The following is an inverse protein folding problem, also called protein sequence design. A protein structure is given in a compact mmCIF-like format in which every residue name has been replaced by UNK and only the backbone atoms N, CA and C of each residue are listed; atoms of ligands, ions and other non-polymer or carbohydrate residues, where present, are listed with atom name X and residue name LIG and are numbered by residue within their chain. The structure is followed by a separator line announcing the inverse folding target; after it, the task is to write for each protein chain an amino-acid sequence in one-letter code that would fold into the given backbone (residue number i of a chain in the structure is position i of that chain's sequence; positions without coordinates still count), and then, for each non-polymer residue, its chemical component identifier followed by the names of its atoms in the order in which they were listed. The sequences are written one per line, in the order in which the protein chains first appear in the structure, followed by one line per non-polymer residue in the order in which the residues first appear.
data_IF_039607642471
#
_entry.id   IF_039607642471
#
_cell.length_a   1.000
_cell.length_b   1.000
_cell.length_c   1.000
_cell.angle_alpha   90.00
_cell.angle_beta   90.00
_cell.angle_gamma   90.00
#
_symmetry.space_group_name_H-M   'P 1'
#
loop_
_entity.id
_entity.type
_entity.pdbx_description
1 polymer ?
#
# COMPACT_ATOMS: atom_id res chain seq x y z
N UNK A 1 -23.12 -6.92 17.97
CA UNK A 1 -24.57 -5.76 18.43
C UNK A 1 -23.42 -4.99 17.36
N UNK A 2 -24.43 -3.89 16.95
CA UNK A 2 -23.53 -2.56 16.75
C UNK A 2 -23.86 -1.85 17.64
N UNK A 3 -22.58 -0.41 17.35
CA UNK A 3 -22.71 0.53 18.60
C UNK A 3 -23.90 1.43 18.47
N UNK A 4 -24.18 1.57 19.24
CA UNK A 4 -25.26 2.84 19.07
C UNK A 4 -24.56 4.20 19.05
N UNK A 5 -25.23 5.41 18.28
CA UNK A 5 -25.20 6.50 18.53
C UNK A 5 -25.02 7.14 19.86
N UNK A 6 -24.21 7.60 20.42
CA UNK A 6 -24.16 8.42 21.91
C UNK A 6 -23.34 7.20 22.46
N UNK A 7 -22.50 6.07 21.86
CA UNK A 7 -21.82 5.30 22.64
C UNK A 7 -20.25 5.78 22.53
N UNK A 8 -20.06 5.94 24.44
CA UNK A 8 -18.67 5.82 24.60
C UNK A 8 -17.11 5.16 24.35
N UNK A 9 -16.94 4.81 23.42
CA UNK A 9 -15.61 3.85 23.45
C UNK A 9 -14.30 4.15 23.87
N UNK A 10 -14.11 3.10 24.75
CA UNK A 10 -12.79 3.57 25.66
C UNK A 10 -13.23 4.61 26.88
N UNK A 11 -13.92 4.94 27.07
CA UNK A 11 -14.72 6.28 27.92
C UNK A 11 -13.89 7.07 27.19
N UNK A 12 -13.80 7.82 26.03
CA UNK A 12 -12.87 8.33 25.41
C UNK A 12 -13.41 8.93 24.24
N UNK A 13 -14.38 8.08 23.31
CA UNK A 13 -14.47 8.59 21.79
C UNK A 13 -16.31 8.25 22.40
N UNK A 14 -16.64 9.48 21.99
CA UNK A 14 -18.27 9.77 21.98
C UNK A 14 -18.52 9.62 20.26
N UNK A 15 -19.12 8.59 19.90
CA UNK A 15 -19.94 8.06 18.47
C UNK A 15 -21.25 9.27 18.49
N UNK A 16 -20.86 9.26 17.66
CA UNK A 16 -21.72 10.51 16.92
C UNK A 16 -23.01 9.67 15.62
N UNK A 17 -22.42 9.76 14.56
CA UNK A 17 -23.15 9.11 13.22
C UNK A 17 -22.26 8.67 12.32
N UNK A 18 -22.77 7.61 11.58
CA UNK A 18 -21.94 6.79 10.86
C UNK A 18 -21.63 7.94 9.62
N UNK A 19 -20.51 7.82 9.10
CA UNK A 19 -20.11 8.89 7.67
C UNK A 19 -19.64 7.50 6.66
N UNK A 20 -19.60 6.48 6.95
CA UNK A 20 -19.31 5.54 6.45
C UNK A 20 -19.91 4.12 6.31
N UNK A 21 -20.19 3.06 5.06
CA UNK A 21 -20.62 1.80 5.48
C UNK A 21 -19.88 0.78 4.85
N UNK A 22 -19.43 0.64 4.94
CA UNK A 22 -18.94 -0.92 4.06
C UNK A 22 -18.89 -2.51 4.22
N UNK A 23 -18.26 -3.40 4.10
CA UNK A 23 -17.80 -4.81 4.07
C UNK A 23 -16.72 -4.99 5.45
N UNK A 24 -16.12 -4.11 5.75
CA UNK A 24 -15.35 -3.70 6.66
C UNK A 24 -15.34 -3.10 7.73
N UNK A 25 -16.44 -2.52 7.80
CA UNK A 25 -17.00 -2.07 9.37
C UNK A 25 -18.18 -0.44 8.95
N UNK A 26 -18.07 -0.48 10.14
CA UNK A 26 -18.94 1.21 10.08
C UNK A 26 -17.70 2.46 10.48
N UNK A 27 -17.64 3.43 9.46
CA UNK A 27 -17.13 4.87 10.23
C UNK A 27 -17.75 5.49 10.56
N UNK A 28 -17.86 5.98 11.73
CA UNK A 28 -18.31 6.98 12.42
C UNK A 28 -17.52 8.06 12.90
N UNK A 29 -18.58 9.61 12.70
CA UNK A 29 -17.90 10.58 13.18
C UNK A 29 -18.00 9.98 14.84
N UNK A 30 -17.06 11.23 15.52
CA UNK A 30 -16.93 10.98 16.83
C UNK A 30 -16.41 12.24 17.30
N UNK A 31 -16.60 12.43 18.78
CA UNK A 31 -15.45 13.55 19.53
C UNK A 31 -14.76 12.90 20.26
N UNK A 32 -13.22 13.07 20.29
CA UNK A 32 -12.51 13.27 21.72
C UNK A 32 -12.85 13.38 22.56
N UNK A 33 -13.05 13.36 23.76
CA UNK A 33 -13.46 14.02 24.91
C UNK A 33 -12.41 14.29 25.85
N UNK A 34 -11.12 13.86 25.79
CA UNK A 34 -9.93 14.05 26.47
C UNK A 34 -9.65 15.55 25.34
N UNK A 35 -9.07 15.41 24.22
CA UNK A 35 -9.12 16.34 23.42
C UNK A 35 -9.45 17.51 22.75
N UNK A 36 -10.71 17.31 23.12
CA UNK A 36 -11.73 18.66 22.74
C UNK A 36 -12.17 18.45 21.23
N UNK A 37 -11.96 17.19 20.40
CA UNK A 37 -11.60 17.35 18.74
C UNK A 37 -12.77 16.14 18.39
N UNK A 38 -12.91 16.62 17.06
CA UNK A 38 -13.67 15.83 15.80
C UNK A 38 -12.77 14.72 15.47
N UNK A 39 -13.11 13.47 15.46
CA UNK A 39 -12.22 12.17 14.80
C UNK A 39 -13.19 11.26 14.64
N UNK A 40 -12.23 10.62 13.30
CA UNK A 40 -13.32 9.65 12.30
C UNK A 40 -12.88 8.21 13.74
N UNK A 41 -14.15 6.96 13.56
CA UNK A 41 -13.69 5.98 14.34
C UNK A 41 -14.52 4.94 13.16
N UNK A 42 -13.48 3.84 12.82
CA UNK A 42 -13.85 2.84 11.98
C UNK A 42 -14.08 1.52 13.05
N UNK A 43 -15.10 0.95 12.84
CA UNK A 43 -15.13 -0.41 14.04
C UNK A 43 -15.00 -1.29 12.54
N UNK A 44 -13.74 -2.01 13.20
CA UNK A 44 -13.36 -3.03 12.34
C UNK A 44 -14.32 -4.56 12.53
N UNK A 45 -15.05 -4.72 11.65
CA UNK A 45 -15.49 -6.18 11.54
C UNK A 45 -15.07 -7.30 11.52
N UNK A 46 -15.31 -8.33 12.11
CA UNK A 46 -14.33 -9.41 11.94
C UNK A 46 -15.25 -10.40 11.09
N UNK A 47 -15.40 -11.24 10.67
CA UNK A 47 -16.70 -12.72 10.23
C UNK A 47 -16.71 -13.26 11.48
N UNK A 48 -17.72 -13.69 11.15
CA UNK A 48 -19.04 -14.43 12.52
C UNK A 48 -18.67 -15.65 12.91
N UNK A 49 -17.64 -16.62 11.67
CA UNK A 49 -17.29 -17.85 11.71
C UNK A 49 -15.93 -18.35 12.58
N UNK A 50 -15.57 -16.88 12.95
CA UNK A 50 -14.41 -17.50 13.14
C UNK A 50 -13.88 -18.10 14.58
N UNK A 51 -13.07 -18.93 14.89
CA UNK A 51 -13.14 -19.43 16.19
C UNK A 51 -12.41 -18.79 17.31
N UNK A 52 -12.22 -18.57 18.40
CA UNK A 52 -11.48 -17.62 19.16
C UNK A 52 -10.40 -17.51 19.13
N UNK A 53 -9.95 -18.71 18.83
CA UNK A 53 -8.11 -18.13 18.53
C UNK A 53 -7.58 -17.36 17.35
N UNK A 54 -8.65 -17.64 15.59
CA UNK A 54 -8.44 -16.75 15.10
C UNK A 54 -8.60 -15.68 15.40
N UNK A 55 -9.90 -15.47 15.85
CA UNK A 55 -10.28 -13.78 16.36
C UNK A 55 -9.30 -12.85 16.88
N UNK A 56 -8.69 -13.51 17.92
CA UNK A 56 -7.92 -13.14 18.95
C UNK A 56 -6.41 -12.79 18.14
N UNK A 57 -6.12 -13.58 17.25
CA UNK A 57 -4.78 -13.26 16.18
C UNK A 57 -5.05 -12.05 15.11
N UNK A 58 -6.68 -12.58 15.04
CA UNK A 58 -6.91 -11.10 13.91
C UNK A 58 -7.02 -10.15 14.54
N UNK A 59 -7.32 -9.88 15.86
CA UNK A 59 -7.25 -8.42 16.40
C UNK A 59 -6.19 -8.37 16.99
N UNK A 60 -5.32 -9.07 17.11
CA UNK A 60 -3.59 -8.48 17.37
C UNK A 60 -2.92 -8.53 16.12
N UNK A 61 -3.20 -8.67 14.94
CA UNK A 61 -2.96 -8.17 14.18
C UNK A 61 -3.21 -6.70 13.48
N UNK A 62 -4.86 -6.26 13.62
CA UNK A 62 -4.83 -5.49 13.30
C UNK A 62 -4.51 -4.57 14.28
N UNK A 63 -3.96 -4.06 15.35
CA UNK A 63 -3.60 -4.08 16.20
C UNK A 63 -1.95 -3.15 15.78
N UNK A 64 -1.31 -4.16 15.18
CA UNK A 64 -0.19 -4.10 15.17
C UNK A 64 -0.12 -3.54 13.93
N UNK A 65 -0.68 -3.79 12.72
CA UNK A 65 -0.58 -2.82 11.68
C UNK A 65 -1.39 -1.45 11.41
N UNK A 66 -2.50 -1.22 12.39
CA UNK A 66 -3.00 -0.02 12.81
C UNK A 66 -1.64 1.16 13.89
N UNK A 67 -0.84 0.40 14.63
CA UNK A 67 0.02 0.85 15.41
C UNK A 67 1.07 1.23 14.48
N UNK A 68 1.61 0.47 13.49
CA UNK A 68 2.63 0.46 12.42
C UNK A 68 2.01 2.11 11.38
N UNK A 69 0.53 2.20 11.33
CA UNK A 69 0.40 3.19 10.27
C UNK A 69 0.31 4.30 10.93
N UNK A 70 0.32 4.23 12.59
CA UNK A 70 0.22 5.77 13.08
C UNK A 70 1.76 6.17 13.17
N UNK A 71 3.01 5.28 12.69
CA UNK A 71 3.87 5.86 12.85
C UNK A 71 4.51 6.79 11.48
N UNK A 72 3.19 6.28 10.50
CA UNK A 72 3.96 7.41 8.87
C UNK A 72 3.07 8.32 9.25
N UNK A 73 4.18 9.63 8.80
CA UNK A 73 3.55 11.03 8.73
C UNK A 73 3.97 11.15 7.24
N UNK A 74 2.92 11.36 6.23
CA UNK A 74 2.66 11.85 4.78
C UNK A 74 1.11 12.07 4.33
N UNK A 75 1.06 13.33 3.75
CA UNK A 75 0.15 13.84 3.42
C UNK A 75 -0.95 13.47 3.17
N UNK A 76 -0.50 12.11 2.42
CA UNK A 76 -0.91 11.70 1.28
C UNK A 76 -1.34 9.87 2.33
N UNK A 77 -1.34 10.06 3.55
CA UNK A 77 -1.79 8.86 4.25
C UNK A 77 -2.85 9.22 5.23
N UNK A 78 -3.21 8.65 5.73
CA UNK A 78 -4.64 9.40 7.07
C UNK A 78 -3.89 9.02 8.34
N UNK A 79 -3.91 9.57 8.72
CA UNK A 79 -3.41 9.54 10.18
C UNK A 79 -4.40 9.31 11.32
N UNK A 80 -3.40 7.76 11.24
CA UNK A 80 -4.13 7.81 12.62
C UNK A 80 -3.50 7.96 13.84
N UNK A 81 -4.41 7.98 15.24
CA UNK A 81 -4.94 8.70 16.26
C UNK A 81 -4.63 7.97 17.38
N UNK A 82 -5.08 6.98 17.51
CA UNK A 82 -5.36 5.35 18.22
C UNK A 82 -5.71 3.91 17.67
N UNK A 83 -5.43 3.18 18.64
CA UNK A 83 -5.95 2.16 18.08
C UNK A 83 -6.90 1.28 19.41
N UNK A 84 -7.71 1.15 19.83
CA UNK A 84 -8.21 0.76 20.88
C UNK A 84 -9.08 -0.87 20.56
N UNK A 85 -9.21 -1.61 21.72
CA UNK A 85 -9.73 -2.76 21.36
C UNK A 85 -10.81 -2.81 22.39
N UNK A 86 -12.11 -3.24 22.21
CA UNK A 86 -13.26 -3.12 23.28
C UNK A 86 -14.34 -4.02 22.65
N UNK A 87 -15.11 -4.86 23.34
CA UNK A 87 -15.96 -6.14 23.19
C UNK A 87 -15.52 -6.83 22.36
N UNK A 88 -13.38 -7.34 22.34
CA UNK A 88 -12.79 -8.17 21.85
C UNK A 88 -12.92 -7.80 19.96
N UNK A 89 -13.33 -6.56 19.74
CA UNK A 89 -13.15 -5.94 18.41
C UNK A 89 -11.78 -4.73 18.47
N UNK A 90 -11.25 -4.75 17.63
CA UNK A 90 -10.24 -3.42 17.23
C UNK A 90 -10.82 -2.27 16.36
N UNK A 91 -10.94 -0.88 17.43
CA UNK A 91 -11.40 0.12 16.61
C UNK A 91 -10.57 1.35 16.31
N UNK A 92 -10.27 1.66 14.93
CA UNK A 92 -9.13 2.90 14.78
C UNK A 92 -9.74 3.62 14.85
N UNK A 93 -9.10 4.67 15.43
CA UNK A 93 -9.08 6.30 15.53
C UNK A 93 -8.27 7.12 14.84
N UNK A 94 -8.99 8.23 13.71
CA UNK A 94 -8.03 9.10 12.86
C UNK A 94 -8.38 9.96 12.61
N UNK A 95 -8.03 10.66 11.39
CA UNK A 95 -8.59 12.04 11.16
C UNK A 95 -9.90 11.73 10.67
N UNK A 96 -10.43 12.91 11.17
CA UNK A 96 -12.08 13.30 10.12
C UNK A 96 -11.53 14.22 8.55
N UNK A 97 -11.74 13.59 7.36
CA UNK A 97 -10.82 14.19 6.54
C UNK A 97 -12.86 14.88 6.30
N UNK A 98 -13.04 16.29 5.28
CA UNK A 98 -14.15 16.50 4.62
C UNK A 98 -13.68 15.64 3.61
N UNK A 99 -14.16 14.59 3.28
CA UNK A 99 -13.63 14.12 1.51
C UNK A 99 -14.91 13.30 0.99
N UNK A 100 -14.61 12.70 -0.30
CA UNK A 100 -15.46 11.53 -0.76
C UNK A 100 -14.48 10.77 -1.31
N UNK A 101 -14.63 9.33 -1.47
CA UNK A 101 -14.08 8.75 -2.37
C UNK A 101 -14.48 8.64 -3.69
N UNK A 102 -12.79 8.27 -4.25
CA UNK A 102 -12.64 8.76 -5.36
C UNK A 102 -13.90 7.72 -6.25
N UNK A 103 -14.28 6.37 -5.46
CA UNK A 103 -15.42 5.36 -6.05
C UNK A 103 -16.60 6.67 -6.38
N UNK A 104 -17.14 7.21 -5.08
CA UNK A 104 -18.16 8.42 -5.23
C UNK A 104 -17.95 9.68 -5.83
N UNK A 105 -16.92 9.77 -6.14
CA UNK A 105 -16.24 10.98 -7.06
C UNK A 105 -16.85 10.33 -8.79
N UNK A 106 -15.94 9.10 -9.03
CA UNK A 106 -16.44 8.66 -10.54
C UNK A 106 -18.22 8.13 -10.57
N UNK A 107 -18.52 7.99 -9.34
CA UNK A 107 -19.91 7.91 -9.50
C UNK A 107 -20.53 8.98 -10.07
N UNK A 108 -20.59 10.26 -9.26
CA UNK A 108 -21.63 11.50 -9.74
C UNK A 108 -20.40 12.05 -10.75
N UNK A 109 -19.10 11.94 -11.79
CA UNK A 109 -18.84 12.86 -12.23
C UNK A 109 -18.25 12.23 -13.53
N UNK A 110 -18.57 10.53 -13.39
CA UNK A 110 -17.65 9.60 -14.00
C UNK A 110 -16.46 9.71 -14.28
N UNK A 111 -15.98 9.39 -15.37
CA UNK A 111 -14.18 9.43 -15.57
C UNK A 111 -13.76 11.13 -15.49
N UNK A 112 -12.37 10.81 -14.58
CA UNK A 112 -12.06 12.54 -14.47
C UNK A 112 -10.79 12.44 -15.68
N UNK A 113 -10.55 13.78 -16.17
CA UNK A 113 -9.20 13.84 -17.12
C UNK A 113 -7.90 13.13 -16.28
N UNK A 114 -7.35 13.24 -17.87
CA UNK A 114 -5.87 12.09 -17.39
C UNK A 114 -4.57 12.86 -16.39
N UNK A 115 -4.71 14.18 -16.55
CA UNK A 115 -3.75 15.31 -15.87
C UNK A 115 -4.45 14.52 -14.20
N UNK A 116 -5.56 15.00 -13.76
CA UNK A 116 -6.09 14.97 -13.24
C UNK A 116 -5.87 13.17 -12.07
N UNK A 117 -5.85 12.48 -12.70
CA UNK A 117 -5.83 11.25 -12.13
C UNK A 117 -4.46 10.67 -12.03
N UNK A 118 -3.50 11.44 -12.72
CA UNK A 118 -1.64 11.68 -12.63
C UNK A 118 -1.57 12.16 -11.23
N UNK A 119 -2.21 12.94 -10.86
CA UNK A 119 -1.92 13.99 -9.78
C UNK A 119 -2.30 13.43 -8.70
N UNK A 120 -3.47 12.03 -8.61
CA UNK A 120 -3.66 12.03 -7.57
C UNK A 120 -2.69 10.22 -7.57
N UNK A 121 -3.00 9.95 -8.30
CA UNK A 121 -2.00 8.79 -8.67
C UNK A 121 -0.94 9.24 -8.04
N UNK A 122 0.05 10.38 -8.32
CA UNK A 122 1.22 11.02 -7.94
C UNK A 122 1.07 10.54 -6.50
N UNK A 123 0.17 11.43 -5.68
CA UNK A 123 -0.24 11.88 -3.85
C UNK A 123 -0.66 10.25 -3.59
N UNK A 124 -0.92 9.09 -4.24
CA UNK A 124 -1.39 7.82 -3.51
C UNK A 124 0.02 7.45 -3.51
N UNK A 125 0.56 7.17 -4.80
CA UNK A 125 2.36 6.40 -4.44
C UNK A 125 2.95 7.27 -3.73
N UNK A 126 2.75 8.36 -3.53
CA UNK A 126 3.51 8.96 -2.32
C UNK A 126 3.20 8.25 -1.13
N UNK A 127 2.12 8.24 -0.85
CA UNK A 127 1.73 7.56 0.14
C UNK A 127 2.09 6.15 0.65
N UNK A 128 1.98 5.32 -0.54
CA UNK A 128 2.92 4.04 -0.92
C UNK A 128 4.16 3.80 -0.22
N UNK A 129 4.84 4.90 -1.18
CA UNK A 129 6.17 4.81 -0.94
C UNK A 129 6.68 4.60 0.83
N UNK A 130 6.05 5.60 1.29
CA UNK A 130 6.09 6.58 2.76
C UNK A 130 5.79 5.08 3.44
N UNK A 131 4.88 4.18 3.37
CA UNK A 131 4.25 2.76 3.88
C UNK A 131 5.04 1.50 3.92
N UNK A 132 5.63 1.47 2.37
CA UNK A 132 6.50 0.48 1.83
C UNK A 132 7.89 0.98 2.62
N UNK A 133 8.15 1.92 2.93
CA UNK A 133 9.19 2.06 3.34
C UNK A 133 9.64 1.82 4.98
N UNK A 134 8.23 1.74 6.09
CA UNK A 134 7.90 0.92 7.06
C UNK A 134 7.72 -0.84 7.28
N UNK A 135 7.74 -0.93 6.03
CA UNK A 135 7.38 -2.28 6.02
C UNK A 135 5.82 -2.79 5.42
N UNK A 136 5.05 -1.83 5.69
CA UNK A 136 3.40 -1.91 5.32
C UNK A 136 3.29 -1.95 4.14
N UNK A 137 2.65 -3.39 3.76
CA UNK A 137 1.42 -3.21 2.85
C UNK A 137 0.48 -3.02 2.89
N UNK A 138 -0.84 -2.39 1.88
CA UNK A 138 -1.82 -1.73 1.85
C UNK A 138 -2.91 -2.74 1.80
N UNK A 139 -2.26 -3.39 0.45
CA UNK A 139 -3.22 -4.82 0.08
C UNK A 139 -4.65 -4.75 -0.45
N UNK A 140 -5.24 -3.86 -0.12
CA UNK A 140 -6.61 -2.68 -0.64
C UNK A 140 -6.73 -1.53 -1.34
N UNK A 141 -5.61 -1.47 -2.25
CA UNK A 141 -5.49 -0.07 -3.11
C UNK A 141 -6.78 -0.02 -4.08
N UNK A 142 -8.09 0.84 -3.81
CA UNK A 142 -9.09 0.79 -4.98
C UNK A 142 -9.05 1.82 -4.79
N UNK A 143 -10.59 2.54 -5.51
CA UNK A 143 -11.29 3.36 -5.46
C UNK A 143 -12.01 4.11 -4.35
N UNK A 144 -12.15 3.05 -3.25
CA UNK A 144 -13.09 3.26 -2.53
C UNK A 144 -12.45 3.53 -1.09
N UNK A 145 -11.26 3.62 -1.26
CA UNK A 145 -9.96 3.40 -0.10
C UNK A 145 -9.26 4.97 -0.50
N UNK A 146 -9.51 5.66 -1.58
CA UNK A 146 -8.76 6.86 -1.68
C UNK A 146 -9.58 8.21 -1.61
N UNK A 147 -9.55 8.52 -0.45
CA UNK A 147 -10.38 10.04 -0.01
C UNK A 147 -9.80 11.42 -0.90
N UNK A 148 -10.79 12.12 -1.91
CA UNK A 148 -10.08 12.93 -2.54
C UNK A 148 -10.85 14.11 -1.57
N UNK A 149 -9.79 15.20 -1.36
CA UNK A 149 -10.31 16.46 -0.57
C UNK A 149 -10.38 17.47 -1.55
N UNK A 150 -10.13 19.16 -1.37
CA UNK A 150 -10.10 19.85 -2.47
C UNK A 150 -8.77 20.08 -2.81
N UNK A 151 -7.97 19.65 -2.00
CA UNK A 151 -6.44 20.10 -2.35
C UNK A 151 -5.41 18.64 -2.39
N UNK A 152 -5.74 17.81 -1.84
CA UNK A 152 -5.08 16.38 -1.88
C UNK A 152 -5.66 15.07 -2.13
N UNK A 153 -5.30 13.76 -2.22
CA UNK A 153 -5.98 12.75 -2.32
C UNK A 153 -5.38 11.90 -1.00
N UNK A 154 -5.69 11.26 -0.15
CA UNK A 154 -5.49 11.07 1.38
C UNK A 154 -5.84 8.94 0.84
N UNK A 155 -4.94 7.96 1.00
CA UNK A 155 -5.28 6.63 0.95
C UNK A 155 -5.58 6.54 2.14
N UNK A 156 -6.01 5.73 2.83
CA UNK A 156 -7.11 5.15 3.81
C UNK A 156 -6.93 3.17 4.02
N UNK A 157 -7.29 2.75 5.28
CA UNK A 157 -7.76 1.48 5.28
C UNK A 157 -6.73 0.33 4.81
N UNK A 158 -5.39 0.52 5.30
CA UNK A 158 -4.15 0.08 5.52
C UNK A 158 -4.09 -0.92 6.26
N UNK A 159 -3.62 -2.49 5.24
CA UNK A 159 -3.61 -3.59 6.57
C UNK A 159 -4.77 -4.33 6.73
N UNK A 160 -6.41 -4.17 6.90
CA UNK A 160 -7.47 -4.47 7.18
C UNK A 160 -7.48 -5.41 6.44
N UNK A 161 -7.08 -5.51 5.27
CA UNK A 161 -7.56 -6.52 3.95
C UNK A 161 -6.80 -7.84 4.34
N UNK A 162 -5.86 -7.58 5.35
CA UNK A 162 -5.02 -8.67 5.72
C UNK A 162 -5.92 -9.81 6.55
N UNK A 163 -7.16 -9.37 7.06
CA UNK A 163 -8.23 -10.35 7.36
C UNK A 163 -9.11 -11.45 6.36
N UNK A 164 -8.81 -11.19 5.06
CA UNK A 164 -9.39 -11.74 3.82
C UNK A 164 -8.28 -12.24 3.00
N UNK A 165 -6.94 -11.71 3.43
CA UNK A 165 -6.27 -12.11 1.94
C UNK A 165 -4.97 -13.26 2.32
N UNK A 166 -5.19 -13.89 3.55
CA UNK A 166 -4.46 -15.44 4.02
C UNK A 166 -5.63 -16.18 4.15
N UNK A 167 -6.53 -15.95 4.17
CA UNK A 167 -7.45 -16.98 4.04
C UNK A 167 -8.43 -17.12 2.70
N UNK A 168 -7.80 -18.82 2.22
CA UNK A 168 -7.93 -18.47 0.79
C UNK A 168 -8.92 -17.83 -0.25
N UNK A 169 -8.85 -17.02 -1.03
CA UNK A 169 -10.17 -16.39 -1.76
C UNK A 169 -10.89 -17.38 -2.07
N UNK A 170 -10.75 -18.69 -2.08
CA UNK A 170 -11.28 -20.07 -3.05
C UNK A 170 -12.51 -20.60 -1.59
N UNK A 171 -12.10 -20.30 -0.91
CA UNK A 171 -13.01 -20.68 0.18
C UNK A 171 -14.39 -20.57 0.71
N UNK A 172 -14.10 -18.81 0.29
CA UNK A 172 -15.76 -17.88 1.00
C UNK A 172 -16.86 -17.54 -0.32
N UNK A 173 -16.50 -17.42 -1.42
CA UNK A 173 -17.15 -16.83 -2.78
C UNK A 173 -17.38 -15.65 -2.19
N UNK A 174 -16.96 -14.59 -1.33
CA UNK A 174 -17.49 -13.07 -1.16
C UNK A 174 -16.33 -12.04 -1.44
N UNK A 175 -15.94 -11.62 -2.77
CA UNK A 175 -15.05 -10.39 -3.00
C UNK A 175 -16.00 -10.27 -4.31
N UNK A 176 -17.32 -9.62 -4.22
CA UNK A 176 -17.30 -8.72 -5.46
C UNK A 176 -17.54 -7.86 -5.89
N UNK A 177 -16.44 -6.94 -4.96
CA UNK A 177 -16.59 -5.93 -5.45
C UNK A 177 -14.66 -5.26 -5.38
N UNK A 178 -14.01 -5.70 -4.60
CA UNK A 178 -12.52 -5.84 -5.11
C UNK A 178 -11.74 -6.19 -5.57
N UNK A 179 -12.01 -7.65 -5.76
CA UNK A 179 -11.40 -8.63 -7.32
C UNK A 179 -10.88 -7.88 -8.51
N UNK A 180 -11.17 -7.03 -9.10
CA UNK A 180 -10.68 -6.13 -9.93
C UNK A 180 -9.38 -5.71 -9.98
N UNK A 181 -8.90 -5.41 -8.32
CA UNK A 181 -7.99 -4.66 -8.37
C UNK A 181 -6.78 -5.30 -7.32
N UNK A 182 -7.31 -6.36 -7.60
CA UNK A 182 -6.29 -7.81 -6.90
C UNK A 182 -4.62 -7.80 -7.74
N UNK A 183 -3.98 -8.19 -7.73
CA UNK A 183 -2.85 -7.92 -8.45
C UNK A 183 -2.69 -9.76 -9.18
N UNK A 184 -2.26 -10.45 -10.19
CA UNK A 184 -2.99 -11.76 -10.49
C UNK A 184 -1.88 -12.63 -9.71
N UNK A 185 -0.39 -12.14 -9.82
CA UNK A 185 0.60 -13.02 -8.65
C UNK A 185 -0.27 -13.79 -7.47
N UNK A 186 -1.26 -12.42 -6.75
CA UNK A 186 -1.76 -12.88 -5.55
C UNK A 186 -3.07 -13.72 -5.46
N UNK A 187 -4.13 -13.70 -6.94
CA UNK A 187 -4.71 -14.51 -7.16
C UNK A 187 -4.31 -15.94 -7.22
N UNK A 188 -2.90 -15.98 -7.84
CA UNK A 188 -2.24 -17.54 -7.54
C UNK A 188 -1.36 -17.36 -6.96
N UNK A 189 -1.83 -16.87 -5.23
CA UNK A 189 -1.43 -17.63 -4.51
C UNK A 189 0.21 -17.12 -3.33
N UNK A 190 0.55 -16.00 -4.55
CA UNK A 190 1.75 -15.39 -3.67
C UNK A 190 1.80 -14.57 -2.70
N UNK A 191 2.77 -14.31 -1.74
CA UNK A 191 3.09 -14.06 -0.73
C UNK A 191 2.97 -12.10 -1.49
N UNK A 192 2.00 -11.65 -0.32
CA UNK A 192 1.92 -10.43 -0.36
C UNK A 192 3.72 -9.15 -0.81
N UNK A 193 3.39 -8.31 -1.90
CA UNK A 193 4.53 -7.59 -1.96
C UNK A 193 4.42 -6.59 -2.38
N UNK A 194 5.04 -4.95 -2.42
CA UNK A 194 5.05 -3.98 -2.66
C UNK A 194 4.58 -3.71 -4.43
N UNK A 195 4.63 -4.60 -4.93
CA UNK A 195 4.52 -4.75 -6.20
C UNK A 195 3.08 -4.90 -6.68
N UNK A 196 2.34 -5.59 -5.89
CA UNK A 196 1.30 -6.28 -5.89
C UNK A 196 0.21 -4.53 -5.62
N UNK A 197 0.61 -3.78 -5.02
CA UNK A 197 0.18 -2.60 -4.21
C UNK A 197 0.09 -1.79 -5.51
N UNK A 198 1.50 -1.74 -6.46
CA UNK A 198 1.53 -1.04 -7.37
C UNK A 198 0.39 -1.29 -8.85
N UNK A 199 0.19 -2.53 -8.81
CA UNK A 199 -0.56 -2.96 -9.68
C UNK A 199 -2.00 -2.49 -9.38
N UNK A 200 -2.22 -2.78 -8.34
CA UNK A 200 -3.78 -2.13 -7.22
C UNK A 200 -3.99 -0.49 -7.67
N UNK A 201 -2.51 -0.07 -7.80
CA UNK A 201 -2.61 1.79 -7.87
C UNK A 201 -3.33 1.63 -9.57
N UNK A 202 -2.35 0.97 -10.29
CA UNK A 202 -2.66 0.93 -11.53
C UNK A 202 -3.87 0.90 -12.18
N UNK A 203 -4.51 -0.47 -11.49
CA UNK A 203 -6.47 -0.95 -11.93
C UNK A 203 -6.81 0.39 -11.14
N UNK A 204 -6.92 0.88 -10.08
CA UNK A 204 -7.51 2.56 -9.42
C UNK A 204 -7.85 3.13 -10.42
N UNK A 205 -6.32 3.69 -11.00
CA UNK A 205 -5.94 5.11 -11.90
C UNK A 205 -6.89 4.48 -13.30
N UNK A 206 -6.44 3.55 -13.82
CA UNK A 206 -7.14 2.54 -15.25
C UNK A 206 -9.07 3.06 -14.83
N UNK A 207 -9.47 2.62 -13.75
CA UNK A 207 -10.66 3.01 -13.22
C UNK A 207 -11.36 4.10 -13.30
N UNK A 208 -10.38 5.17 -12.72
CA UNK A 208 -10.44 6.26 -12.28
C UNK A 208 -10.69 7.27 -14.20
N UNK A 209 -10.09 6.78 -15.13
CA UNK A 209 -9.72 7.35 -16.11
C UNK A 209 -10.38 6.99 -17.79
N UNK A 210 -10.85 5.74 -16.99
CA UNK A 210 -11.41 5.23 -18.21
C UNK A 210 -13.11 4.58 -17.97
N UNK A 211 -13.23 5.38 -16.79
CA UNK A 211 -15.11 5.03 -15.83
C UNK A 211 -15.23 3.44 -15.92
N UNK A 212 -14.61 2.47 -15.86
CA UNK A 212 -14.44 1.12 -15.96
C UNK A 212 -13.71 0.31 -15.50
N UNK A 213 -14.25 -0.78 -15.00
CA UNK A 213 -12.98 -1.96 -14.14
C UNK A 213 -12.31 -2.50 -15.38
N UNK A 214 -10.93 -2.98 -15.13
CA UNK A 214 -10.03 -3.93 -16.07
C UNK A 214 -11.01 -4.88 -16.76
N UNK A 215 -10.79 -5.03 -17.87
CA UNK A 215 -11.48 -5.60 -18.89
C UNK A 215 -13.63 -5.70 -18.55
N UNK A 216 -14.07 -4.50 -18.05
CA UNK A 216 -15.33 -4.61 -18.16
C UNK A 216 -16.43 -5.89 -17.85
N UNK A 217 -15.51 -6.74 -16.72
CA UNK A 217 -15.42 -8.19 -16.00
C UNK A 217 -16.37 -7.53 -14.57
N UNK A 218 -17.31 -8.25 -13.65
CA UNK A 218 -17.73 -8.16 -12.89
C UNK A 218 -17.49 -8.90 -11.74
N UNK A 219 -16.65 -10.25 -12.45
CA UNK A 219 -16.48 -11.68 -11.37
C UNK A 219 -14.66 -11.77 -11.41
N UNK A 220 -13.70 -12.11 -9.91
CA UNK A 220 -12.50 -12.08 -10.23
C UNK A 220 -12.40 -12.95 -10.45
N UNK A 221 -13.11 -14.46 -11.24
CA UNK A 221 -12.69 -15.31 -12.07
C UNK A 221 -12.55 -14.97 -13.38
N UNK A 222 -13.73 -14.05 -13.87
CA UNK A 222 -13.55 -13.67 -15.50
C UNK A 222 -12.41 -12.57 -15.52
N UNK A 223 -11.89 -11.90 -14.18
CA UNK A 223 -11.01 -10.82 -14.70
C UNK A 223 -10.06 -11.72 -14.66
N UNK A 224 -9.61 -12.68 -13.97
CA UNK A 224 -8.06 -13.54 -14.23
C UNK A 224 -8.50 -13.77 -15.12
N UNK A 225 -8.97 -15.05 -15.55
CA UNK A 225 -9.54 -15.40 -17.28
C UNK A 225 -9.03 -14.30 -18.29
N UNK A 226 -9.50 -13.02 -18.23
CA UNK A 226 -8.95 -12.23 -18.98
C UNK A 226 -8.02 -12.05 -18.80
N UNK A 227 -6.87 -11.94 -17.59
CA UNK A 227 -5.93 -11.12 -17.42
C UNK A 227 -4.82 -12.14 -18.44
N UNK A 228 -4.90 -13.70 -17.86
CA UNK A 228 -4.25 -14.81 -18.11
C UNK A 228 -4.52 -15.09 -19.29
N UNK A 229 -5.81 -14.61 -20.11
CA UNK A 229 -5.61 -14.95 -22.02
C UNK A 229 -4.74 -14.15 -22.38
N UNK A 230 -3.66 -13.18 -21.72
CA UNK A 230 -3.04 -12.19 -22.74
C UNK A 230 -4.12 -11.53 -23.77
N UNK A 231 -5.41 -10.91 -23.57
CA UNK A 231 -5.86 -10.28 -23.92
C UNK A 231 -5.42 -8.12 -23.63
N UNK A 232 -5.45 -7.60 -24.36
CA UNK A 232 -5.10 -6.72 -23.82
C UNK A 232 -5.69 -5.38 -23.32
N UNK A 233 -5.68 -4.74 -22.27
CA UNK A 233 -6.53 -4.03 -21.67
C UNK A 233 -6.97 -2.68 -22.91
N UNK A 234 -7.87 -2.60 -22.68
CA UNK A 234 -8.42 -1.35 -23.72
C UNK A 234 -8.11 -0.38 -22.76
N UNK A 235 -7.56 1.05 -23.61
CA UNK A 235 -6.78 2.50 -22.73
C UNK A 235 -7.72 3.00 -24.23
N UNK A 236 -9.28 3.72 -24.12
CA UNK A 236 -9.23 4.74 -25.14
C UNK A 236 -9.42 6.09 -24.47
N UNK A 237 -9.68 6.15 -22.77
CA UNK A 237 -9.59 7.41 -22.40
C UNK A 237 -8.04 8.18 -22.03
N UNK A 238 -7.20 7.03 -21.56
CA UNK A 238 -5.85 6.96 -20.85
C UNK A 238 -5.04 8.34 -21.33
N UNK A 239 -5.00 8.30 -22.67
CA UNK A 239 -4.33 9.13 -23.49
C UNK A 239 -2.80 9.51 -22.76
N UNK A 240 -2.29 10.83 -22.25
CA UNK A 240 -0.83 10.70 -22.04
C UNK A 240 -0.38 9.44 -20.61
N UNK A 241 -1.69 8.79 -19.89
CA UNK A 241 -1.13 8.27 -18.91
C UNK A 241 -1.17 6.68 -19.74
N UNK A 242 -1.15 6.33 -20.62
CA UNK A 242 -1.22 4.99 -21.31
C UNK A 242 -0.15 4.10 -21.21
N UNK A 243 1.36 4.67 -21.54
CA UNK A 243 2.29 4.34 -20.66
C UNK A 243 2.74 3.94 -19.29
N UNK A 244 1.72 5.05 -18.91
CA UNK A 244 2.29 4.74 -17.07
C UNK A 244 1.33 3.56 -16.74
N UNK A 245 0.02 3.30 -17.15
CA UNK A 245 -0.69 2.44 -17.00
C UNK A 245 -0.28 0.71 -17.91
N UNK A 246 0.02 0.52 -18.69
CA UNK A 246 0.63 -0.09 -19.22
C UNK A 246 1.88 -0.88 -18.73
N UNK A 247 2.33 0.34 -17.75
CA UNK A 247 3.79 -0.58 -16.80
C UNK A 247 3.18 -0.63 -15.57
N UNK A 248 2.44 -0.61 -14.90
CA UNK A 248 1.77 -0.74 -13.98
C UNK A 248 0.84 -1.75 -13.75
N UNK A 249 0.21 -1.92 -14.74
CA UNK A 249 -0.93 -3.34 -15.18
C UNK A 249 -0.04 -4.70 -16.02
N UNK A 250 1.46 -4.58 -15.79
CA UNK A 250 2.08 -6.00 -16.27
C UNK A 250 1.95 -6.97 -15.36
N UNK A 251 1.65 -7.96 -15.67
CA UNK A 251 0.92 -9.48 -15.16
C UNK A 251 2.64 -9.68 -14.25
N UNK A 252 3.99 -9.52 -15.12
CA UNK A 252 4.88 -10.22 -14.62
C UNK A 252 5.27 -9.01 -13.42
N UNK A 253 5.25 -9.28 -12.06
CA UNK A 253 5.65 -8.24 -11.09
C UNK A 253 6.78 -7.73 -11.36
N UNK A 254 8.18 -8.75 -11.74
CA UNK A 254 9.28 -8.33 -12.11
C UNK A 254 9.58 -6.92 -13.18
N UNK A 255 8.65 -7.72 -13.62
CA UNK A 255 8.51 -6.41 -15.31
C UNK A 255 7.95 -5.24 -15.36
N UNK A 256 6.78 -5.50 -13.79
CA UNK A 256 5.74 -3.99 -14.04
C UNK A 256 6.94 -3.07 -13.67
N UNK A 257 6.46 -1.54 -13.92
CA UNK A 257 6.66 -0.24 -13.31
C UNK A 257 7.05 -0.10 -11.87
N UNK A 258 8.49 0.15 -11.32
CA UNK A 258 8.91 0.79 -10.09
C UNK A 258 8.25 1.66 -9.48
N UNK A 259 7.84 1.87 -8.29
CA UNK A 259 7.32 2.88 -7.51
C UNK A 259 8.59 4.73 -8.23
N UNK A 260 9.50 4.69 -8.13
CA UNK A 260 10.05 5.46 -8.60
C UNK A 260 9.97 6.52 -10.45
N UNK A 261 9.85 5.17 -11.07
CA UNK A 261 9.79 5.27 -12.52
C UNK A 261 8.18 5.68 -12.68
N UNK A 262 7.48 5.39 -11.90
CA UNK A 262 6.06 5.89 -12.00
C UNK A 262 5.75 6.84 -11.41
N UNK A 263 6.23 7.62 -10.41
CA UNK A 263 6.45 8.45 -9.88
C UNK A 263 6.68 9.82 -10.62
N UNK A 264 8.09 9.80 -11.66
CA UNK A 264 8.37 10.55 -12.18
C UNK A 264 7.70 10.41 -13.48
N UNK A 265 6.89 9.30 -13.96
CA UNK A 265 5.86 9.65 -15.16
C UNK A 265 4.79 9.96 -14.49
N UNK A 266 3.92 9.84 -13.57
CA UNK A 266 3.08 10.24 -13.58
C UNK A 266 3.31 11.96 -13.17
N UNK A 267 4.17 12.55 -12.73
CA UNK A 267 4.56 14.17 -11.97
C UNK A 267 4.66 14.62 -13.53
N UNK A 268 4.92 14.01 -14.95
CA UNK A 268 5.03 14.91 -16.18
C UNK A 268 3.54 14.86 -16.81
N UNK A 269 2.96 13.79 -16.25
CA UNK A 269 1.14 13.70 -16.77
C UNK A 269 0.72 15.06 -15.99
N UNK A 270 0.54 14.71 -14.85
CA UNK A 270 0.68 16.35 -14.10
C UNK A 270 0.33 17.42 -14.08
N UNK A 271 2.03 17.90 -14.67
CA UNK A 271 2.30 18.79 -15.14
C UNK A 271 1.51 19.41 -16.78
N UNK A 272 0.82 18.03 -17.25
CA UNK A 272 0.58 18.34 -18.88
C UNK A 272 1.45 18.00 -19.71
N UNK A 273 2.61 17.24 -19.09
CA UNK A 273 3.81 16.76 -20.08
C UNK A 273 3.02 15.01 -20.85
N UNK A 274 3.73 14.42 -21.33
CA UNK A 274 3.36 12.95 -21.72
C UNK A 274 5.03 12.39 -20.76
N UNK A 275 4.18 11.05 -20.74
CA UNK A 275 4.60 10.15 -19.44
C UNK A 275 6.10 9.86 -20.38
N UNK A 276 6.37 9.54 -21.36
CA UNK A 276 7.46 9.29 -22.64
C UNK A 276 8.63 10.09 -22.44
N UNK A 277 7.81 11.28 -22.65
CA UNK A 277 9.50 12.31 -22.62
C UNK A 277 10.55 11.98 -22.10
N UNK A 278 11.96 11.89 -22.55
CA UNK A 278 12.76 11.77 -22.05
C UNK A 278 13.58 12.53 -20.95
N UNK A 279 14.17 12.25 -19.99
CA UNK A 279 15.21 13.49 -18.97
C UNK A 279 15.87 14.29 -19.93
N UNK A 280 16.22 14.13 -20.75
CA UNK A 280 17.13 14.49 -21.68
C UNK A 280 17.05 15.66 -22.49
N UNK A 281 15.76 16.46 -22.81
CA UNK A 281 15.40 17.76 -23.18
C UNK A 281 15.71 18.77 -21.89
N UNK A 282 15.79 18.76 -20.57
CA UNK A 282 15.86 19.66 -19.66
C UNK A 282 17.46 20.40 -19.83
N UNK A 283 18.28 19.67 -20.04
CA UNK A 283 19.23 19.97 -20.24
C UNK A 283 19.83 20.97 -21.45
N UNK A 284 19.54 20.85 -22.24
CA UNK A 284 19.54 21.52 -23.93
C UNK A 284 19.12 23.08 -23.94
N UNK A 285 18.52 23.66 -23.02
CA UNK A 285 18.50 25.15 -22.86
C UNK A 285 19.62 25.75 -21.82
N UNK A 286 21.07 25.18 -22.87
CA UNK A 286 21.88 26.21 -22.05
C UNK A 286 21.90 27.29 -23.44
N UNK A 287 21.72 28.35 -22.59
CA UNK A 287 22.05 30.11 -23.14
C UNK A 287 23.07 30.28 -23.98
N UNK A 288 22.74 30.26 -25.64
CA UNK A 288 23.29 31.23 -26.45
C UNK A 288 23.22 32.64 -26.50
N UNK A 289 23.98 33.08 -25.26
CA UNK A 289 24.45 34.34 -25.16
C UNK A 289 26.08 34.73 -25.81
N UNK A 290 25.79 35.01 -27.06
CA UNK A 290 27.26 35.40 -27.57
C UNK A 290 27.01 37.25 -27.19
N UNK A 291 27.71 37.57 -25.87
CA UNK A 291 28.03 38.96 -25.43
C UNK A 291 29.40 38.92 -25.96
N UNK A 292 29.64 39.64 -27.41
CA UNK A 292 31.18 40.10 -27.22
C UNK A 292 31.46 41.03 -26.65
N UNK A 293 32.11 40.74 -24.91
CA UNK A 293 32.71 42.33 -24.38
C UNK A 293 34.10 42.29 -25.05
N UNK A 294 34.08 43.53 -25.66
CA UNK A 294 34.92 43.71 -26.22
C UNK A 294 36.07 44.55 -24.57
N UNK A 295 37.06 44.09 -24.86
CA UNK A 295 38.06 44.44 -23.18
C UNK A 295 38.92 45.70 -23.89
N UNK A 296 39.01 46.36 -23.26
CA UNK A 296 39.91 47.85 -23.73
C UNK A 296 41.31 47.44 -22.79
N UNK A 297 42.67 47.23 -23.33
CA UNK A 297 43.86 47.06 -22.98
C UNK A 297 44.34 48.06 -22.20
N UNK A 298 44.49 48.36 -21.26
CA UNK A 298 45.08 49.62 -20.25
C UNK A 298 46.43 48.73 -19.41
N UNK A 299 47.21 49.08 -20.39
CA UNK A 299 49.23 49.12 -20.35
C UNK A 299 49.48 49.87 -18.47
N UNK A 300 49.79 49.54 -17.28
CA UNK A 300 50.69 50.14 -16.47
C UNK A 300 51.21 49.15 -15.84
N UNK A 301 52.75 49.28 -15.56
CA UNK A 301 53.38 48.35 -14.88
C UNK A 301 53.71 49.36 -13.63
N UNK A 302 54.80 49.27 -12.35
CA UNK A 302 54.81 48.51 -11.76
C UNK A 302 54.49 49.32 -9.83
N UNK A 303 54.57 48.77 -9.01
CA UNK A 303 55.46 48.52 -7.80
C UNK A 303 55.13 48.69 -6.77
N UNK A 304 55.88 47.97 -6.02
CA UNK A 304 56.19 47.67 -4.34
C UNK A 304 55.52 46.93 -3.62
N UNK A 305 55.95 45.82 -2.90
CA UNK A 305 56.36 45.27 -1.46
C UNK A 305 54.93 45.82 -0.56
N UNK A 306 54.63 44.67 -0.10
CA UNK A 306 53.94 44.44 1.13
C UNK A 306 53.48 43.09 1.72
N UNK A 307 54.79 42.82 2.11
CA UNK A 307 54.52 41.24 3.01
C UNK A 307 53.79 41.27 4.03
N UNK A 308 52.54 40.81 3.80
CA UNK A 308 51.45 40.65 5.67
C UNK A 308 51.21 38.85 5.59
N UNK A 309 52.03 38.17 6.54
CA UNK A 309 51.63 37.06 6.82
C UNK A 309 50.59 37.10 7.41
N UNK A 310 48.95 35.95 7.35
CA UNK A 310 47.96 35.55 7.52
C UNK A 310 48.21 34.11 8.03
N UNK A 311 48.47 34.34 9.46
CA UNK A 311 47.98 32.68 10.01
C UNK A 311 47.21 32.05 9.71
N UNK A 312 47.36 30.94 9.26
CA UNK A 312 46.52 29.63 9.17
C UNK A 312 45.89 29.17 10.90
N UNK A 313 44.93 29.61 11.02
CA UNK A 313 43.84 28.82 12.11
C UNK A 313 44.13 27.01 12.12
N UNK A 314 43.88 26.52 13.26
CA UNK A 314 43.59 25.39 13.60
C UNK A 314 42.46 24.90 13.15
N UNK A 315 42.50 23.39 12.89
CA UNK A 315 41.45 22.48 12.32
C UNK A 315 40.84 21.96 14.04
N UNK A 316 39.89 21.92 14.26
CA UNK A 316 39.52 21.36 15.42
C UNK A 316 39.28 19.89 15.29
N UNK A 317 40.19 18.95 16.53
CA UNK A 317 40.03 17.72 16.59
C UNK A 317 38.50 16.94 16.77
N UNK A 318 38.63 15.65 16.43
CA UNK A 318 37.42 14.82 16.22
C UNK A 318 37.03 14.24 17.43
N UNK A 319 35.65 14.91 18.20
CA UNK A 319 35.26 14.64 19.58
C UNK A 319 35.94 12.84 19.86
N UNK A 320 36.15 12.46 21.18
CA UNK A 320 36.17 10.76 21.50
C UNK A 320 35.09 10.15 21.17
N UNK A 321 35.09 9.10 20.46
CA UNK A 321 33.75 7.32 20.31
C UNK A 321 33.57 7.34 21.91
N UNK A 322 32.68 7.05 22.21
CA UNK A 322 32.11 6.57 23.89
C UNK A 322 32.28 4.78 24.11
N UNK A 323 33.35 4.89 24.58
CA UNK A 323 34.03 3.31 25.32
C UNK A 323 32.74 2.56 25.57
N UNK A 324 32.32 1.24 25.21
CA UNK A 324 31.00 1.02 25.98
C UNK A 324 31.27 0.10 27.48
N UNK A 325 29.98 0.30 27.85
CA UNK A 325 30.41 0.22 29.53
C UNK A 325 30.03 -1.67 30.04
N UNK A 326 30.66 -2.09 30.53
CA UNK A 326 30.41 -3.69 30.29
C UNK A 326 29.18 -3.71 31.13
N UNK A 327 28.63 -4.52 30.77
CA UNK A 327 27.78 -5.19 31.92
C UNK A 327 28.02 -6.18 33.02
N UNK A 328 27.11 -6.26 34.24
CA UNK A 328 27.66 -7.10 35.49
C UNK A 328 27.34 -8.87 35.67
N UNK A 329 28.00 -9.43 35.73
CA UNK A 329 27.82 -10.81 35.50
C UNK A 329 26.81 -11.14 36.23
N UNK A 330 25.87 -11.84 35.84
CA UNK A 330 24.64 -12.91 37.11
C UNK A 330 25.11 -13.72 37.17
N UNK A 331 24.96 -14.11 39.12
CA UNK A 331 25.59 -15.95 39.06
C UNK A 331 24.75 -16.27 38.74
N UNK A 332 25.46 -17.48 38.67
CA UNK A 332 25.22 -19.01 38.17
C UNK A 332 24.94 -19.81 39.84
N UNK A 333 22.98 -19.90 39.89
CA UNK A 333 23.30 -21.20 40.58
C UNK A 333 23.54 -22.54 39.89
N UNK A 334 23.37 -23.43 40.89
CA UNK A 334 23.55 -25.08 40.82
C UNK A 334 21.87 -25.32 40.27
N UNK A 335 22.17 -26.49 39.00
CA UNK A 335 21.71 -27.65 38.29
C UNK A 335 21.09 -28.65 39.38
N UNK A 336 19.66 -28.85 39.53
CA UNK A 336 18.99 -29.82 40.31
C UNK A 336 18.75 -30.52 38.76
N UNK A 337 18.93 -31.52 39.22
CA UNK A 337 18.76 -32.58 38.06
C UNK A 337 17.15 -33.51 38.03
N UNK A 338 16.75 -33.55 36.75
CA UNK A 338 15.81 -34.12 36.30
C UNK A 338 15.89 -35.28 35.46
N UNK A 339 15.22 -36.65 35.67
CA UNK A 339 15.62 -37.44 35.14
C UNK A 339 14.91 -37.73 33.66
N UNK A 340 15.40 -38.13 32.74
CA UNK A 340 15.49 -38.28 31.50
C UNK A 340 14.49 -39.81 31.39
N UNK A 341 13.23 -39.80 31.23
CA UNK A 341 12.23 -40.59 30.56
C UNK A 341 12.76 -40.79 29.02
N UNK A 342 12.78 -41.77 28.39
CA UNK A 342 13.04 -42.43 27.03
C UNK A 342 11.84 -41.63 25.93
N UNK A 343 12.64 -41.27 24.90
CA UNK A 343 11.54 -40.42 23.41
C UNK A 343 10.89 -41.65 23.02
N UNK A 344 9.80 -41.70 22.94
CA UNK A 344 9.35 -41.88 21.68
C UNK A 344 8.69 -41.03 20.72
N UNK A 345 9.14 -42.13 19.47
CA UNK A 345 9.27 -41.73 17.97
C UNK A 345 8.11 -41.51 17.65
N UNK A 346 7.98 -40.19 17.26
CA UNK A 346 6.36 -39.75 16.70
C UNK A 346 6.24 -40.58 15.51
N UNK A 347 5.44 -41.11 15.09
CA UNK A 347 4.69 -42.11 13.65
C UNK A 347 4.58 -40.86 12.66
N UNK A 348 5.16 -42.24 11.41
CA UNK A 348 6.01 -41.58 10.22
C UNK A 348 4.17 -40.53 9.43
N UNK A 349 4.24 -39.60 8.82
CA UNK A 349 3.58 -38.54 8.39
C UNK A 349 2.87 -39.50 6.63
N UNK A 350 2.13 -40.18 6.76
CA UNK A 350 1.72 -40.57 5.43
C UNK A 350 0.84 -39.42 4.61
N UNK A 351 0.83 -39.10 3.29
CA UNK A 351 0.67 -38.24 2.79
C UNK A 351 -0.85 -37.91 2.54
N UNK A 352 -1.16 -36.45 2.68
CA UNK A 352 -2.54 -36.07 2.21
C UNK A 352 -3.16 -35.94 1.34
N UNK A 353 -3.02 -37.04 0.59
CA UNK A 353 -4.07 -37.30 -1.23
C UNK A 353 -5.04 -37.67 -1.23
N UNK A 354 -5.89 -37.99 0.01
CA UNK A 354 -7.47 -38.76 -0.01
C UNK A 354 -8.80 -37.42 0.16
N UNK A 355 -8.41 -36.69 0.13
CA UNK A 355 -10.06 -36.02 -0.20
C UNK A 355 -10.50 -35.11 -0.94
N UNK A 356 -9.27 -34.85 -1.89
CA UNK A 356 -9.56 -33.89 -3.50
C UNK A 356 -10.28 -34.63 -4.19
N UNK A 357 -10.97 -35.61 -4.84
CA UNK A 357 -11.26 -36.32 -5.93
C UNK A 357 -12.65 -36.47 -6.25
N UNK A 358 -13.43 -35.97 -5.91
CA UNK A 358 -15.14 -35.62 -6.52
C UNK A 358 -14.94 -33.94 -7.17
N UNK A 359 -14.40 -33.08 -6.78
CA UNK A 359 -14.58 -31.64 -7.01
C UNK A 359 -13.53 -31.67 -8.23
N UNK A 360 -12.57 -31.80 -8.80
CA UNK A 360 -11.30 -31.96 -9.86
C UNK A 360 -12.16 -32.42 -11.50
N UNK A 361 -13.21 -33.21 -11.05
CA UNK A 361 -13.60 -34.19 -12.35
C UNK A 361 -14.89 -33.20 -12.89
N UNK A 362 -15.08 -31.82 -12.76
CA UNK A 362 -16.38 -31.12 -12.92
C UNK A 362 -15.49 -29.98 -14.17
N UNK A 363 -14.37 -29.66 -13.93
CA UNK A 363 -13.96 -28.43 -14.67
C UNK A 363 -13.24 -28.01 -15.41
N UNK A 364 -11.85 -29.31 -15.70
CA UNK A 364 -10.82 -29.35 -16.76
C UNK A 364 -11.40 -30.51 -18.14
N UNK A 365 -10.98 -29.84 -19.07
CA UNK A 365 -11.32 -30.20 -20.38
C UNK A 365 -10.21 -31.88 -19.91
N UNK A 366 -10.39 -33.41 -20.71
CA UNK A 366 -10.47 -34.45 -20.65
C UNK A 366 -8.79 -34.17 -21.30
N UNK A 367 -8.26 -33.44 -22.09
CA UNK A 367 -6.88 -33.25 -22.59
C UNK A 367 -5.85 -32.66 -21.44
N UNK A 368 -6.34 -32.67 -20.20
CA UNK A 368 -5.42 -32.28 -18.67
C UNK A 368 -5.38 -33.32 -17.80
N UNK A 369 -5.79 -34.31 -18.01
CA UNK A 369 -5.77 -35.32 -16.72
C UNK A 369 -4.46 -36.09 -17.37
N UNK A 370 -3.90 -36.21 -15.89
CA UNK A 370 -2.37 -37.35 -15.82
C UNK A 370 -2.62 -38.62 -16.48
N UNK A 371 -1.92 -39.35 -17.70
CA UNK A 371 -1.93 -40.12 -18.04
C UNK A 371 -2.76 -41.65 -17.16
N UNK A 372 -2.44 -41.63 -15.84
CA UNK A 372 -2.83 -42.74 -15.15
C UNK A 372 -4.49 -42.92 -14.81
N UNK A 373 -5.10 -41.48 -15.27
CA UNK A 373 -6.62 -41.31 -15.52
C UNK A 373 -7.50 -41.68 -16.38
N UNK A 374 -6.51 -41.61 -17.19
CA UNK A 374 -7.31 -42.01 -19.06
C UNK A 374 -7.26 -43.57 -18.98
N UNK A 375 -7.07 -43.97 -18.48
CA UNK A 375 -7.46 -46.02 -18.58
C UNK A 375 -8.43 -46.28 -17.78
N UNK A 376 -9.28 -45.62 -16.99
CA UNK A 376 -10.48 -46.41 -16.23
C UNK A 376 -12.03 -45.15 -16.27
N UNK A 377 -12.10 -44.71 -17.32
CA UNK A 377 -13.21 -43.73 -18.01
C UNK A 377 -13.83 -44.14 -19.37
#
# INVERSE_FOLDING_TARGET
MRAPSGYLLAARYRLSEPVGRGGMGTVWRAHDELLDREVAVKEVRLPLVLDEELRAELCARTEREGRATAMVAHPSVITVFDVVTEDERPWIVMELLRARSLEQLLQDRGPLPPRQVAEIGRQVLGALRAVHAKGILHRDVKPSNVLVTDDRAVLTDFGLAALEGDVSITQAGIVLGSAGYIAPERVLGAKAHPSGDLWSLGATLYTAVEGRGLHGRRTAAAALAALTSGEPIPMEKAGPLTPVLQGLLKIDPNARLDAVRASLMLSRVAAGGSAEEPIARAASRTVRSTATITVPSFNRRPQHRGTHRVGSAPIPAPLPVPTPVPHPRGHRRPAEGVHRKPSERPPAQRPFIRFMTPFIRLMLPRLLWPRELRKRG
#
